data_IF_028347012912
#
_entry.id   IF_028347012912
#
_cell.length_a   1.000
_cell.length_b   1.000
_cell.length_c   1.000
_cell.angle_alpha   90.00
_cell.angle_beta   90.00
_cell.angle_gamma   90.00
#
_symmetry.space_group_name_H-M   'P 1'
#
loop_
_entity.id
_entity.type
_entity.pdbx_description
1 polymer ?
#
# COMPACT_ATOMS: atom_id res chain seq x y z
N UNK A 1 8.11 -8.99 2.10
CA UNK A 1 6.73 -8.28 2.09
C UNK A 1 6.36 -7.76 2.58
N UNK A 2 5.80 -6.45 1.82
CA UNK A 2 5.35 -5.16 2.92
C UNK A 2 3.82 -4.94 2.44
N UNK A 3 2.96 -5.04 4.05
CA UNK A 3 1.55 -5.10 3.39
C UNK A 3 1.17 -3.43 3.70
N UNK A 4 0.81 -2.96 3.20
CA UNK A 4 0.73 -1.72 3.01
C UNK A 4 -0.38 -0.76 3.02
N UNK A 5 -1.69 -1.50 2.16
CA UNK A 5 -2.72 -1.29 1.66
C UNK A 5 -3.62 -1.53 2.90
N UNK A 6 -3.36 -2.25 4.25
CA UNK A 6 -4.41 -2.17 5.17
C UNK A 6 -3.95 -2.96 6.54
N UNK A 7 -4.48 -2.98 7.03
CA UNK A 7 -4.18 -3.34 8.55
C UNK A 7 -5.16 -4.88 9.33
N UNK A 8 -5.41 -4.51 10.28
CA UNK A 8 -6.28 -5.69 10.84
C UNK A 8 -7.72 -5.86 10.29
N UNK A 9 -8.80 -6.79 10.47
CA UNK A 9 -10.15 -6.81 10.25
C UNK A 9 -10.53 -5.95 11.09
N UNK A 10 -11.37 -4.76 9.96
CA UNK A 10 -12.49 -4.50 10.45
C UNK A 10 -13.16 -4.54 11.87
N UNK A 11 -13.66 -5.95 11.95
CA UNK A 11 -14.33 -6.38 12.97
C UNK A 11 -13.89 -7.41 14.21
N UNK A 12 -12.50 -7.01 14.26
CA UNK A 12 -11.54 -7.83 14.88
C UNK A 12 -11.80 -7.67 16.52
N UNK A 13 -12.26 -6.39 17.08
CA UNK A 13 -12.21 -5.65 18.12
C UNK A 13 -11.21 -5.28 18.59
N UNK A 14 -10.82 -5.68 20.34
CA UNK A 14 -9.42 -5.40 20.31
C UNK A 14 -8.78 -6.49 20.16
N UNK A 15 -7.66 -6.25 19.85
CA UNK A 15 -6.71 -7.01 19.94
C UNK A 15 -4.92 -6.73 20.19
N UNK A 16 -4.04 -7.81 20.33
CA UNK A 16 -2.37 -7.83 20.75
C UNK A 16 -1.62 -8.17 19.73
N UNK A 17 -1.31 -7.23 18.88
CA UNK A 17 0.03 -7.90 18.05
C UNK A 17 1.07 -8.17 18.24
N UNK A 18 1.72 -9.43 17.61
CA UNK A 18 2.79 -9.89 17.82
C UNK A 18 4.16 -9.58 18.88
N UNK A 19 4.58 -8.20 18.36
CA UNK A 19 5.12 -7.50 19.10
C UNK A 19 4.04 -6.41 20.13
N UNK A 20 3.15 -7.15 20.93
CA UNK A 20 2.72 -6.55 21.94
C UNK A 20 1.73 -5.28 21.69
N UNK A 21 2.09 -4.78 20.71
CA UNK A 21 1.03 -3.72 19.88
C UNK A 21 -0.63 -3.53 20.05
N UNK A 22 -1.18 -2.72 20.69
CA UNK A 22 -2.40 -2.94 20.49
C UNK A 22 -3.10 -2.36 19.55
N UNK A 23 -4.48 -3.24 19.16
CA UNK A 23 -5.78 -2.55 18.76
C UNK A 23 -6.87 -2.50 19.25
N UNK A 24 -7.52 -1.40 19.29
CA UNK A 24 -8.88 -1.00 20.03
C UNK A 24 -10.02 -1.83 19.78
N UNK A 25 -10.43 -2.14 17.99
CA UNK A 25 -11.47 -1.90 17.15
C UNK A 25 -11.92 -1.39 16.89
N UNK A 26 -11.42 -0.23 17.08
CA UNK A 26 -11.86 1.15 16.35
C UNK A 26 -11.19 2.28 15.47
N UNK A 27 -10.26 1.15 14.74
CA UNK A 27 -9.60 1.67 14.21
C UNK A 27 -8.58 2.54 14.31
N UNK A 28 -7.51 2.43 16.41
CA UNK A 28 -7.28 3.19 16.60
C UNK A 28 -5.50 2.15 16.88
N UNK A 29 -4.47 2.33 16.00
CA UNK A 29 -2.79 2.02 16.25
C UNK A 29 -2.34 3.03 16.93
N UNK A 30 -2.35 3.17 18.02
CA UNK A 30 -1.74 3.99 18.90
C UNK A 30 -0.07 4.09 18.78
N UNK A 31 0.11 3.02 18.64
CA UNK A 31 1.93 2.56 18.77
C UNK A 31 2.70 3.33 17.17
N UNK A 32 1.89 3.60 15.92
CA UNK A 32 1.94 4.26 14.73
C UNK A 32 0.85 5.34 14.57
N UNK A 33 0.49 6.15 15.69
CA UNK A 33 -0.63 7.04 15.50
C UNK A 33 -1.20 7.02 14.30
N UNK A 34 -2.34 5.56 14.40
CA UNK A 34 -3.12 5.46 13.18
C UNK A 34 -4.36 5.92 13.74
N UNK A 35 -5.12 6.60 13.85
CA UNK A 35 -6.68 7.12 14.19
C UNK A 35 -7.47 6.50 12.65
N UNK A 36 -8.97 6.50 13.87
CA UNK A 36 -9.88 6.34 12.45
C UNK A 36 -9.73 7.29 11.19
N UNK A 37 -9.50 8.88 11.39
CA UNK A 37 -8.98 9.67 10.22
C UNK A 37 -7.81 8.82 9.10
N UNK A 38 -7.00 7.73 9.29
CA UNK A 38 -6.09 7.90 8.15
C UNK A 38 -6.79 5.97 7.59
N UNK A 39 -7.81 5.77 8.02
CA UNK A 39 -8.27 4.88 6.88
C UNK A 39 -9.49 5.33 5.92
N UNK A 40 -10.02 4.93 4.90
CA UNK A 40 -10.71 5.31 4.03
C UNK A 40 -12.36 5.10 4.95
N UNK A 41 -13.13 5.91 4.74
CA UNK A 41 -14.38 5.76 5.56
C UNK A 41 -15.52 5.46 4.83
N UNK A 42 -15.54 4.58 3.78
CA UNK A 42 -16.23 3.48 3.07
C UNK A 42 -15.95 1.79 3.51
N UNK A 43 -16.61 1.75 4.50
CA UNK A 43 -16.24 0.19 4.98
C UNK A 43 -16.66 -1.05 4.30
N UNK A 44 -17.22 -0.61 3.20
CA UNK A 44 -17.57 -1.76 2.16
C UNK A 44 -16.86 -2.48 1.76
N UNK A 45 -17.45 -3.25 1.15
CA UNK A 45 -16.38 -4.63 0.65
C UNK A 45 -16.24 -4.28 -1.18
N UNK A 46 -15.22 -4.20 -1.83
CA UNK A 46 -15.31 -4.36 -2.84
C UNK A 46 -15.84 -5.34 -3.91
N UNK A 47 -17.04 -4.73 -4.49
CA UNK A 47 -17.81 -5.36 -5.40
C UNK A 47 -17.84 -5.35 -6.86
N UNK A 48 -17.10 -4.35 -7.37
CA UNK A 48 -16.97 -3.89 -8.71
C UNK A 48 -15.89 -3.51 -8.56
N UNK A 49 -15.24 -4.51 -9.69
CA UNK A 49 -13.65 -4.50 -10.31
C UNK A 49 -13.43 -3.41 -11.53
N UNK A 50 -14.66 -2.98 -12.25
CA UNK A 50 -14.46 -1.91 -13.22
C UNK A 50 -14.54 -1.02 -12.80
N UNK A 51 -14.70 -0.71 -11.37
CA UNK A 51 -14.49 1.02 -10.73
C UNK A 51 -13.34 0.85 -10.15
N UNK A 52 -12.40 2.01 -10.81
CA UNK A 52 -11.10 1.69 -10.24
C UNK A 52 -11.24 2.59 -8.77
N UNK A 53 -11.83 3.56 -8.48
CA UNK A 53 -12.10 3.93 -7.73
C UNK A 53 -12.79 3.27 -6.39
N UNK A 54 -13.64 2.24 -6.93
CA UNK A 54 -14.02 1.17 -5.75
C UNK A 54 -13.10 -0.12 -5.38
N UNK A 55 -11.85 -0.12 -6.20
CA UNK A 55 -10.82 -0.75 -5.77
C UNK A 55 -9.93 -0.33 -4.79
N UNK A 56 -9.78 0.98 -5.40
CA UNK A 56 -8.55 1.68 -4.36
C UNK A 56 -9.39 2.43 -3.19
N UNK A 57 -10.20 2.52 -2.83
CA UNK A 57 -10.87 2.78 -1.75
C UNK A 57 -11.70 2.25 -1.06
N UNK A 58 -11.99 0.95 -1.18
CA UNK A 58 -13.01 -0.10 -0.10
C UNK A 58 -12.14 -1.08 0.42
N UNK A 59 -12.81 -2.09 1.64
CA UNK A 59 -12.18 -2.99 2.04
C UNK A 59 -11.87 -4.21 1.47
N UNK A 60 -10.67 -4.51 1.37
CA UNK A 60 -10.19 -5.38 0.72
C UNK A 60 -11.05 -6.45 1.45
N UNK A 61 -11.45 -7.69 1.36
CA UNK A 61 -12.13 -8.74 2.48
C UNK A 61 -12.49 -8.76 4.06
N UNK A 62 -12.98 -6.90 4.12
CA UNK A 62 -13.27 -6.37 5.44
C UNK A 62 -12.45 -6.03 6.05
N UNK A 63 -10.71 -6.06 5.38
CA UNK A 63 -9.74 -5.62 6.28
C UNK A 63 -9.81 -3.77 6.27
N UNK A 64 -9.20 -3.40 7.34
CA UNK A 64 -9.14 -1.80 7.33
C UNK A 64 -7.87 -1.26 6.62
N UNK A 65 -8.82 -0.01 5.85
CA UNK A 65 -8.10 0.15 4.11
C UNK A 65 -7.40 1.25 4.81
N UNK A 66 -6.46 1.62 4.28
CA UNK A 66 -5.62 2.77 4.41
C UNK A 66 -5.65 3.91 3.64
N UNK A 67 -6.19 5.07 4.35
CA UNK A 67 -6.10 6.01 3.03
C UNK A 67 -4.77 6.79 2.52
N UNK A 68 -4.28 6.32 1.72
CA UNK A 68 -3.18 6.23 1.10
C UNK A 68 -3.20 7.86 0.18
N UNK A 69 -4.42 8.61 0.16
CA UNK A 69 -4.33 10.07 -0.07
C UNK A 69 -3.38 10.76 0.46
N UNK A 70 -3.64 10.19 2.18
CA UNK A 70 -3.09 11.39 3.14
C UNK A 70 -1.27 11.17 2.98
N UNK A 71 -1.14 12.53 2.99
CA UNK A 71 0.83 12.69 2.87
C UNK A 71 1.02 11.87 4.24
N UNK A 72 0.26 12.01 5.53
CA UNK A 72 1.04 11.52 6.38
C UNK A 72 0.81 10.01 6.57
N UNK A 73 0.56 9.33 5.63
CA UNK A 73 -0.37 7.73 5.70
C UNK A 73 1.24 7.56 4.53
N UNK A 74 0.98 8.00 3.49
CA UNK A 74 2.32 7.82 2.31
C UNK A 74 3.70 8.25 3.51
N UNK A 75 4.14 9.27 3.68
CA UNK A 75 5.41 9.17 4.95
C UNK A 75 5.23 8.25 5.98
N UNK A 76 4.64 7.79 6.59
CA UNK A 76 4.45 6.60 7.89
C UNK A 76 5.17 5.28 6.46
N UNK A 77 4.73 5.27 5.68
CA UNK A 77 5.18 3.87 4.54
C UNK A 77 6.34 3.79 4.07
N UNK A 78 7.05 5.26 3.70
CA UNK A 78 8.15 5.98 3.32
C UNK A 78 9.56 5.49 4.48
N UNK A 79 8.98 5.94 5.42
CA UNK A 79 9.78 5.73 7.01
C UNK A 79 9.85 4.43 7.34
N UNK A 80 8.71 3.94 7.04
CA UNK A 80 8.67 2.35 7.03
C UNK A 80 9.81 1.60 6.12
N UNK A 81 10.20 1.69 5.11
CA UNK A 81 10.45 0.94 4.08
C UNK A 81 11.97 1.48 4.21
N UNK A 82 12.20 2.84 4.49
CA UNK A 82 13.41 3.15 4.60
C UNK A 82 14.55 2.47 5.89
N UNK A 83 13.62 2.39 6.66
CA UNK A 83 14.02 1.78 7.96
C UNK A 83 14.75 0.19 7.76
N UNK A 84 13.46 -0.65 6.71
CA UNK A 84 13.91 -2.07 6.68
C UNK A 84 15.12 -1.60 5.06
N UNK A 85 15.06 -0.51 4.69
CA UNK A 85 17.18 -0.37 3.73
C UNK A 85 18.03 -0.55 4.52
N UNK A 86 18.20 0.21 5.62
CA UNK A 86 18.84 0.61 6.53
C UNK A 86 19.03 -0.96 7.55
N UNK A 87 18.37 -1.86 7.16
CA UNK A 87 18.76 -2.61 8.05
C UNK A 87 19.17 -3.87 7.33
N UNK A 88 19.12 -3.80 5.84
CA UNK A 88 20.23 -4.09 4.68
C UNK A 88 19.15 -5.17 4.02
N UNK A 89 17.70 -4.85 4.14
CA UNK A 89 16.94 -5.57 2.98
C UNK A 89 17.53 -5.02 1.62
N UNK A 90 17.09 -6.33 0.38
CA UNK A 90 17.53 -5.62 -0.73
C UNK A 90 16.28 -4.64 -1.32
N UNK A 91 15.06 -4.95 -1.25
CA UNK A 91 13.79 -4.13 -1.62
C UNK A 91 12.29 -5.35 -1.01
N UNK A 92 11.24 -4.82 -2.05
CA UNK A 92 10.30 -5.37 -1.18
C UNK A 92 9.37 -5.92 -2.39
N UNK A 93 8.99 -7.15 -2.30
CA UNK A 93 7.57 -7.26 -2.17
C UNK A 93 6.50 -7.00 -1.95
N UNK A 94 6.13 -5.99 -2.47
CA UNK A 94 4.60 -4.86 -1.85
C UNK A 94 2.93 -5.84 -2.60
N UNK A 95 2.34 -6.20 -0.97
CA UNK A 95 0.78 -6.62 -1.20
C UNK A 95 0.07 -5.96 -1.46
N UNK A 96 -1.09 -6.67 -2.16
CA UNK A 96 -2.29 -5.79 -2.74
C UNK A 96 -2.32 -4.73 -3.39
N UNK A 97 -1.26 -4.29 -4.20
CA UNK A 97 -0.99 -3.00 -4.90
C UNK A 97 -2.02 -2.69 -6.11
N UNK A 98 -2.83 -3.33 -6.27
CA UNK A 98 -3.97 -2.68 -7.36
C UNK A 98 -5.10 -2.70 -6.65
N UNK A 99 -5.19 -2.77 -5.23
CA UNK A 99 -5.73 -1.65 -4.23
C UNK A 99 -5.52 -0.57 -3.23
N UNK A 100 -4.36 -0.20 -4.14
CA UNK A 100 -4.13 1.48 -3.78
C UNK A 100 -3.63 2.28 -5.13
N UNK A 101 -4.12 3.42 -5.06
CA UNK A 101 -4.21 4.28 -5.92
C UNK A 101 -2.67 4.40 -6.90
N UNK A 102 -2.74 3.96 -8.00
CA UNK A 102 -1.14 4.74 -8.57
C UNK A 102 -0.84 5.62 -8.16
N UNK A 103 -1.51 7.01 -7.92
CA UNK A 103 -0.74 8.12 -8.02
C UNK A 103 -0.09 7.99 -6.41
N UNK A 104 -0.72 7.19 -6.05
CA UNK A 104 -0.67 7.34 -4.01
C UNK A 104 0.88 6.21 -4.13
N UNK A 105 1.26 5.45 -5.03
CA UNK A 105 2.03 4.30 -5.10
C UNK A 105 2.99 5.21 -5.51
N UNK A 106 2.95 5.74 -6.52
CA UNK A 106 4.23 6.82 -6.74
C UNK A 106 4.56 7.59 -6.08
N UNK A 107 3.77 8.30 -5.01
CA UNK A 107 4.37 9.17 -4.33
C UNK A 107 4.71 8.49 -3.31
N UNK A 108 4.44 7.30 -2.98
CA UNK A 108 4.98 6.66 -1.64
C UNK A 108 6.98 6.74 -1.93
N UNK A 109 6.89 6.45 -3.19
CA UNK A 109 7.78 5.81 -3.84
C UNK A 109 9.03 6.92 -3.84
N UNK A 110 8.24 8.18 -4.66
CA UNK A 110 8.80 9.44 -4.59
C UNK A 110 9.39 9.93 -3.19
N UNK A 111 8.69 10.18 -1.99
CA UNK A 111 9.38 10.09 -0.82
C UNK A 111 10.05 8.94 -0.06
N UNK A 112 10.45 7.80 -0.40
CA UNK A 112 11.24 6.88 -0.23
C UNK A 112 12.35 7.32 -0.93
N UNK A 113 12.58 7.86 -2.17
CA UNK A 113 13.62 7.73 -2.65
C UNK A 113 14.04 9.17 -1.95
N UNK A 114 14.13 10.34 -1.87
CA UNK A 114 14.06 11.49 -1.31
C UNK A 114 14.60 10.94 0.04
N UNK A 115 13.70 9.98 1.18
CA UNK A 115 14.82 9.67 2.57
C UNK A 115 16.16 8.98 2.33
N UNK A 116 15.88 7.85 1.55
CA UNK A 116 16.90 6.94 1.43
C UNK A 116 18.06 7.59 0.85
N UNK A 117 18.35 8.80 -0.45
CA UNK A 117 19.06 9.50 -1.71
C UNK A 117 19.46 8.64 -2.32
N UNK A 118 18.67 6.80 -2.79
CA UNK A 118 18.98 6.69 -3.57
C UNK A 118 18.03 6.47 -4.75
N UNK A 119 18.20 5.99 -6.33
CA UNK A 119 18.03 5.95 -7.28
C UNK A 119 16.97 4.71 -7.09
N UNK A 120 15.74 5.06 -7.90
CA UNK A 120 14.45 3.96 -8.32
C UNK A 120 15.45 2.62 -8.57
N UNK A 121 16.44 2.33 -9.15
CA UNK A 121 16.89 1.83 -9.86
C UNK A 121 17.89 0.86 -8.85
N UNK A 122 18.04 1.26 -7.63
CA UNK A 122 18.65 1.03 -6.86
C UNK A 122 18.07 0.17 -5.57
N UNK A 123 16.29 0.19 -5.70
CA UNK A 123 15.46 -0.34 -4.36
C UNK A 123 15.06 -1.42 -5.39
N UNK A 124 14.71 -2.68 -5.47
CA UNK A 124 14.11 -3.37 -6.27
C UNK A 124 12.49 -3.83 -5.61
N UNK A 125 11.76 -3.70 -6.41
CA UNK A 125 10.03 -3.53 -5.93
C UNK A 125 9.64 -4.72 -7.21
N UNK A 126 8.89 -5.69 -6.30
CA UNK A 126 7.96 -6.55 -6.87
C UNK A 126 6.78 -6.05 -6.01
N UNK A 127 5.52 -5.80 -7.76
CA UNK A 127 3.90 -5.52 -7.13
C UNK A 127 2.83 -6.51 -7.12
N UNK A 128 2.45 -6.78 -6.75
CA UNK A 128 1.71 -7.55 -6.49
C UNK A 128 0.05 -6.99 -6.89
N UNK A 129 -0.45 -7.10 -8.15
CA UNK A 129 -1.33 -6.54 -8.97
C UNK A 129 -2.23 -7.98 -9.93
N UNK A 130 -2.82 -8.35 -9.24
CA UNK A 130 -3.95 -8.83 -10.39
C UNK A 130 -4.74 -8.42 -10.61
N UNK A 131 -4.75 -8.33 -11.80
CA UNK A 131 -5.40 -7.61 -12.93
C UNK A 131 -6.10 -8.70 -14.09
N UNK A 132 -7.17 -8.39 -14.26
CA UNK A 132 -7.92 -8.85 -15.71
C UNK A 132 -8.59 -7.95 -16.82
N UNK A 133 -8.39 -8.89 -17.93
CA UNK A 133 -8.66 -7.63 -19.09
C UNK A 133 -10.25 -7.28 -18.85
N UNK A 134 -11.43 -7.71 -17.85
CA UNK A 134 -12.19 -7.25 -17.60
C UNK A 134 -12.57 -6.11 -16.56
N UNK A 135 -11.48 -5.63 -15.97
CA UNK A 135 -11.27 -4.75 -14.83
C UNK A 135 -11.03 -2.90 -15.56
N UNK A 136 -11.04 -2.05 -14.30
CA UNK A 136 -10.88 -1.04 -14.91
C UNK A 136 -9.52 -0.86 -15.72
N UNK A 137 -9.51 -0.09 -16.19
CA UNK A 137 -8.18 0.17 -16.79
C UNK A 137 -7.07 0.76 -16.07
N UNK A 138 -7.15 1.37 -15.07
CA UNK A 138 -6.53 1.96 -14.11
C UNK A 138 -5.47 0.71 -13.33
N UNK A 139 -6.22 -0.86 -13.42
CA UNK A 139 -6.14 -1.72 -12.16
C UNK A 139 -4.57 -2.70 -13.00
N UNK A 140 -5.01 -2.72 -14.07
CA UNK A 140 -3.60 -3.41 -14.79
C UNK A 140 -2.79 -3.54 -14.33
N UNK A 141 -1.32 -4.17 -13.94
CA UNK A 141 0.03 -4.63 -13.93
C UNK A 141 0.92 -3.51 -15.03
N UNK A 142 0.27 -3.14 -15.84
CA UNK A 142 1.02 -2.05 -16.71
C UNK A 142 1.25 -0.52 -15.96
N UNK A 143 0.21 -0.08 -15.28
CA UNK A 143 -0.14 0.98 -14.73
C UNK A 143 0.53 1.47 -13.34
N UNK A 144 1.40 0.31 -12.79
CA UNK A 144 1.91 0.26 -11.70
C UNK A 144 3.36 -0.16 -11.55
N UNK A 145 3.53 -0.29 -12.98
CA UNK A 145 5.40 -0.09 -13.07
C UNK A 145 6.07 1.63 -13.54
N UNK A 146 7.03 1.44 -12.70
CA UNK A 146 8.11 2.81 -12.60
C UNK A 146 7.91 3.92 -14.18
N UNK A 147 7.72 3.08 -15.53
CA UNK A 147 7.58 3.92 -16.63
C UNK A 147 6.56 4.86 -16.79
N UNK A 148 5.44 4.24 -16.09
CA UNK A 148 3.82 5.20 -16.06
C UNK A 148 4.07 5.99 -14.66
N UNK A 149 4.98 5.54 -13.79
CA UNK A 149 4.83 6.56 -12.54
C UNK A 149 6.10 7.60 -12.60
N UNK A 150 6.64 7.88 -14.00
CA UNK A 150 7.63 8.58 -14.65
C UNK A 150 9.15 8.52 -14.09
N UNK A 151 9.54 7.28 -14.03
CA UNK A 151 10.83 6.79 -13.46
C UNK A 151 11.33 5.52 -14.04
N UNK A 152 12.37 5.21 -14.15
CA UNK A 152 12.86 4.35 -15.51
C UNK A 152 12.50 2.96 -15.02
N UNK A 153 12.56 1.73 -15.61
CA UNK A 153 13.08 0.59 -15.73
C UNK A 153 12.03 -0.46 -15.05
N UNK A 154 11.72 -1.23 -16.76
CA UNK A 154 11.33 -2.96 -16.71
C UNK A 154 11.04 -3.76 -15.42
N UNK A 155 9.76 -4.35 -15.68
CA UNK A 155 9.03 -5.25 -14.86
C UNK A 155 9.73 -6.51 -15.20
N UNK A 156 10.36 -6.84 -14.31
CA UNK A 156 10.84 -8.75 -14.44
C UNK A 156 9.06 -8.90 -14.48
N UNK A 157 8.21 -9.83 -15.00
CA UNK A 157 6.89 -10.42 -14.94
C UNK A 157 7.99 -12.25 -14.59
N UNK A 158 6.99 -12.94 -13.84
CA UNK A 158 7.69 -14.42 -13.60
C UNK A 158 6.76 -15.04 -14.97
N UNK A 159 7.53 -15.76 -15.47
CA UNK A 159 7.08 -16.71 -16.23
C UNK A 159 5.54 -17.12 -16.39
#
# INVERSE_FOLDING_TARGET
>A
DSVINHTNLNESGEGTGVAGSRSDGDFNLNVIKYTKETFHTCFNFIGDYTKSDEVSNLSLTSLQDLDTTKKYVQHNFADYMNRLLDLGVYGFRVDAVNSINTSDVAHINIQLYEKTGRNADDIFFEQEVIGNASEAAQIPPINYTFEQQGLRIQLHQPP
#
